data_IF_859888449762
#
_entry.id   IF_859888449762
#
_cell.length_a   1.000
_cell.length_b   1.000
_cell.length_c   1.000
_cell.angle_alpha   90.00
_cell.angle_beta   90.00
_cell.angle_gamma   90.00
#
_symmetry.space_group_name_H-M   'P 1'
#
loop_
_entity.id
_entity.type
_entity.pdbx_description
1 polymer ?
#
# COMPACT_ATOMS: atom_id res chain seq x y z
N UNK A 1 6.15 -27.40 -6.11
CA UNK A 1 5.88 -26.67 -5.51
C UNK A 1 5.24 -26.06 -5.00
N UNK A 2 5.12 -26.13 -3.54
CA UNK A 2 4.15 -25.88 -2.84
C UNK A 2 3.98 -24.04 -2.79
N UNK A 3 2.66 -23.74 -3.54
CA UNK A 3 2.40 -22.57 -3.27
C UNK A 3 2.15 -21.64 -1.63
N UNK A 4 3.24 -20.89 -1.33
CA UNK A 4 3.07 -20.25 0.06
C UNK A 4 1.73 -19.88 0.02
N UNK A 5 2.06 -19.84 1.73
CA UNK A 5 0.49 -19.60 2.00
C UNK A 5 0.06 -18.00 2.33
N UNK A 6 -1.16 -17.86 2.29
CA UNK A 6 -1.84 -16.31 2.68
C UNK A 6 -0.72 -15.75 3.67
N UNK A 7 -0.66 -16.33 4.67
CA UNK A 7 0.09 -16.08 6.48
C UNK A 7 1.18 -15.87 5.92
N UNK A 8 2.35 -16.58 5.16
CA UNK A 8 3.10 -16.50 4.90
C UNK A 8 3.76 -15.82 4.01
N UNK A 9 3.17 -14.68 3.07
CA UNK A 9 2.87 -14.15 2.41
C UNK A 9 2.62 -12.72 2.88
N UNK A 10 1.70 -13.00 3.72
CA UNK A 10 1.17 -11.59 4.81
C UNK A 10 3.05 -11.18 5.50
N UNK A 11 3.10 -12.14 5.76
CA UNK A 11 4.55 -12.07 7.05
C UNK A 11 5.33 -11.19 6.07
N UNK A 12 5.44 -11.93 4.84
CA UNK A 12 6.69 -11.06 4.06
C UNK A 12 6.42 -9.96 3.98
N UNK A 13 5.11 -9.68 3.24
CA UNK A 13 4.63 -8.11 3.03
C UNK A 13 5.14 -7.29 4.34
N UNK A 14 4.36 -7.78 5.42
CA UNK A 14 4.29 -6.88 6.34
C UNK A 14 5.90 -6.65 6.57
N UNK A 15 7.06 -7.44 6.49
CA UNK A 15 8.70 -7.34 7.32
C UNK A 15 8.82 -6.38 5.84
N UNK A 16 8.69 -6.03 4.62
CA UNK A 16 9.30 -5.58 3.74
C UNK A 16 8.58 -4.21 3.24
N UNK A 17 7.52 -3.73 3.86
CA UNK A 17 6.95 -2.77 3.92
C UNK A 17 7.25 -1.59 5.27
N UNK A 18 7.85 -2.92 6.68
CA UNK A 18 8.03 -1.82 7.68
C UNK A 18 9.64 -1.69 7.24
N UNK A 19 10.62 -2.05 6.54
CA UNK A 19 11.65 -1.54 5.88
C UNK A 19 11.79 -0.37 5.18
N UNK A 20 10.91 -0.72 4.24
CA UNK A 20 10.75 0.60 3.52
C UNK A 20 10.03 1.75 4.32
N UNK A 21 9.08 1.79 5.30
CA UNK A 21 8.64 2.61 5.77
C UNK A 21 10.02 3.44 6.78
N UNK A 22 10.92 2.60 7.54
CA UNK A 22 11.72 2.95 8.04
C UNK A 22 13.03 3.90 7.11
N UNK A 23 12.92 3.16 5.87
CA UNK A 23 13.64 4.14 4.92
C UNK A 23 12.96 5.53 4.33
N UNK A 24 11.86 5.51 4.14
CA UNK A 24 11.28 6.90 3.64
C UNK A 24 11.08 8.04 4.95
N UNK A 25 10.83 7.55 6.48
CA UNK A 25 10.68 8.30 7.34
C UNK A 25 12.38 9.16 7.08
N UNK A 26 13.01 8.51 7.13
CA UNK A 26 14.78 9.01 7.09
C UNK A 26 15.52 8.29 5.57
N UNK A 27 15.32 9.06 5.01
CA UNK A 27 15.96 8.53 3.56
C UNK A 27 17.66 8.46 3.72
N UNK A 28 17.99 9.62 4.53
CA UNK A 28 19.52 10.39 4.48
C UNK A 28 20.29 11.08 3.45
N UNK A 29 19.32 11.48 2.73
CA UNK A 29 19.08 12.22 1.19
C UNK A 29 18.71 13.34 1.35
N UNK A 30 18.98 14.22 0.65
CA UNK A 30 17.82 15.83 0.14
C UNK A 30 16.86 15.30 -0.68
N UNK A 31 15.64 15.44 -0.57
CA UNK A 31 14.89 15.11 -1.31
C UNK A 31 14.77 15.66 -2.68
N UNK A 32 15.29 14.79 -3.92
CA UNK A 32 14.85 15.45 -5.25
C UNK A 32 13.51 15.06 -5.58
N UNK A 33 12.73 15.89 -6.05
CA UNK A 33 11.67 15.80 -6.87
C UNK A 33 11.24 15.85 -8.42
N UNK A 34 10.80 15.47 -8.58
CA UNK A 34 10.27 15.29 -10.42
C UNK A 34 9.01 15.36 -10.31
N UNK A 35 8.46 15.98 -11.84
CA UNK A 35 7.10 15.91 -12.08
C UNK A 35 7.27 14.75 -13.02
N UNK A 36 5.95 13.85 -13.10
CA UNK A 36 5.87 12.73 -14.18
C UNK A 36 4.85 13.73 -15.74
N UNK A 37 3.65 13.50 -15.86
CA UNK A 37 2.73 13.87 -16.94
C UNK A 37 1.90 15.24 -16.78
N UNK A 38 1.94 15.68 -15.06
CA UNK A 38 1.33 16.86 -14.68
C UNK A 38 2.05 17.56 -13.41
N UNK A 39 2.00 18.89 -13.46
CA UNK A 39 2.85 19.30 -12.07
C UNK A 39 2.72 19.00 -10.65
N UNK A 40 1.46 18.36 -10.79
CA UNK A 40 0.98 17.92 -9.34
C UNK A 40 1.18 16.22 -8.89
N UNK A 41 1.60 15.56 -10.01
CA UNK A 41 2.09 13.98 -10.41
C UNK A 41 3.56 14.27 -10.37
N UNK A 42 4.19 13.88 -9.21
CA UNK A 42 5.41 13.77 -8.14
C UNK A 42 5.87 12.59 -8.11
N UNK A 43 7.12 12.31 -8.18
CA UNK A 43 7.86 11.39 -7.85
C UNK A 43 8.98 11.81 -7.31
N UNK A 44 9.31 11.28 -6.02
CA UNK A 44 10.65 11.37 -5.78
C UNK A 44 11.67 9.88 -5.51
N UNK A 45 13.27 10.19 -5.31
CA UNK A 45 14.37 9.32 -5.60
C UNK A 45 13.97 8.40 -4.27
N UNK A 46 12.63 8.59 -3.23
CA UNK A 46 12.31 7.83 -2.00
C UNK A 46 10.82 6.88 -2.81
N UNK A 47 10.08 7.32 -3.77
CA UNK A 47 9.28 6.31 -4.33
C UNK A 47 9.73 5.04 -5.06
N UNK A 48 10.93 5.68 -5.71
CA UNK A 48 11.98 4.35 -6.24
C UNK A 48 12.70 3.54 -5.10
N UNK A 49 13.03 4.21 -3.77
CA UNK A 49 13.99 3.21 -3.00
C UNK A 49 13.15 2.82 -2.17
N UNK A 50 11.71 2.83 -2.23
CA UNK A 50 10.51 2.25 -1.92
C UNK A 50 10.13 1.09 -2.78
N UNK A 51 10.27 1.54 -3.10
CA UNK A 51 9.62 0.58 -4.68
C UNK A 51 10.43 -0.80 -4.93
N UNK A 52 12.04 -0.44 -5.04
CA UNK A 52 13.18 -1.25 -4.83
C UNK A 52 13.36 -2.22 -3.63
N UNK A 53 13.35 -1.74 -2.79
CA UNK A 53 13.30 -2.30 -1.26
C UNK A 53 11.96 -3.32 -1.07
N UNK A 54 10.94 -2.53 -1.45
CA UNK A 54 9.65 -3.97 -1.27
C UNK A 54 10.16 -4.97 -2.49
N UNK A 55 10.29 -5.06 -3.33
CA UNK A 55 10.64 -5.67 -4.71
C UNK A 55 11.51 -6.51 -4.31
N UNK A 56 12.66 -6.40 -3.94
CA UNK A 56 13.79 -7.21 -3.31
C UNK A 56 13.65 -8.01 -2.33
N UNK A 57 13.06 -7.78 -1.26
CA UNK A 57 12.22 -8.31 -0.32
C UNK A 57 11.31 -9.49 -0.66
N UNK A 58 10.54 -9.20 -1.61
CA UNK A 58 9.43 -10.02 -2.01
C UNK A 58 9.83 -10.82 -3.14
N UNK A 59 11.34 -11.17 -3.55
CA UNK A 59 11.36 -11.53 -4.82
C UNK A 59 11.15 -13.23 -5.10
N UNK A 60 11.86 -13.64 -3.69
CA UNK A 60 12.00 -14.83 -2.69
C UNK A 60 10.82 -15.48 -2.61
N UNK A 61 9.65 -14.45 -2.83
CA UNK A 61 7.69 -15.47 -2.71
C UNK A 61 7.98 -16.25 -4.33
N UNK A 62 8.66 -15.72 -4.98
CA UNK A 62 7.85 -15.97 -6.56
C UNK A 62 7.06 -15.20 -7.43
N UNK A 63 6.76 -14.21 -6.77
CA UNK A 63 5.29 -13.82 -7.07
C UNK A 63 5.61 -12.41 -7.89
N UNK A 64 5.21 -12.20 -8.93
CA UNK A 64 5.69 -10.80 -9.94
C UNK A 64 4.70 -9.30 -9.31
N UNK A 65 5.57 -8.45 -9.41
CA UNK A 65 4.95 -7.14 -8.48
C UNK A 65 4.52 -6.01 -9.94
N UNK A 66 3.84 -5.31 -9.71
CA UNK A 66 2.97 -4.24 -9.91
C UNK A 66 3.46 -3.20 -9.86
N UNK A 67 4.22 -2.32 -9.60
CA UNK A 67 4.60 -1.02 -9.08
C UNK A 67 4.18 -0.23 -9.58
N UNK A 68 4.02 1.03 -9.63
CA UNK A 68 4.06 2.61 -9.66
C UNK A 68 4.81 3.18 -10.91
N UNK A 69 6.19 2.39 -9.86
CA UNK A 69 7.54 3.34 -10.86
C UNK A 69 8.07 2.24 -11.93
N UNK A 70 8.57 1.52 -11.56
CA UNK A 70 9.75 0.36 -12.29
C UNK A 70 8.88 -0.96 -12.44
N UNK A 71 8.54 -1.17 -11.91
CA UNK A 71 8.11 -2.69 -12.03
C UNK A 71 6.66 -3.24 -12.27
N UNK A 72 6.57 -3.39 -13.31
CA UNK A 72 5.21 -3.54 -14.23
C UNK A 72 5.31 -5.14 -15.17
N UNK A 73 3.77 -5.85 -14.74
CA UNK A 73 3.39 -6.74 -15.34
C UNK A 73 2.55 -6.32 -15.96
N UNK A 74 3.14 -6.97 -17.46
CA UNK A 74 2.72 -6.81 -18.80
C UNK A 74 0.99 -7.14 -18.72
N UNK A 75 -0.03 -6.31 -19.20
CA UNK A 75 -1.40 -6.25 -19.69
C UNK A 75 -1.72 -6.94 -18.35
N UNK A 76 -1.29 -6.17 -16.69
CA UNK A 76 -2.57 -6.16 -15.43
C UNK A 76 -3.33 -6.39 -15.57
N UNK A 77 -4.25 -5.83 -16.92
CA UNK A 77 -5.47 -5.65 -16.46
C UNK A 77 -6.41 -6.73 -16.85
N UNK A 78 -5.71 -7.53 -17.72
CA UNK A 78 -6.17 -9.30 -18.32
C UNK A 78 -4.93 -10.12 -17.29
N UNK A 79 -4.17 -9.23 -16.80
CA UNK A 79 -3.23 -10.81 -16.25
C UNK A 79 -4.08 -11.31 -15.55
N UNK A 80 -3.91 -12.88 -15.52
CA UNK A 80 -4.22 -14.22 -14.19
C UNK A 80 -3.11 -14.63 -13.58
N UNK A 81 -3.33 -15.05 -12.10
CA UNK A 81 -2.46 -15.32 -11.22
C UNK A 81 -2.55 -14.32 -9.84
N UNK A 82 -1.18 -14.80 -9.64
CA UNK A 82 -1.16 -14.01 -8.13
C UNK A 82 0.05 -12.74 -8.55
N UNK A 83 -0.67 -11.80 -8.22
CA UNK A 83 0.85 -10.31 -8.35
C UNK A 83 0.38 -9.26 -7.19
N UNK A 84 1.50 -9.02 -6.69
CA UNK A 84 1.67 -7.93 -5.53
C UNK A 84 1.43 -6.51 -6.53
N UNK A 85 0.79 -5.53 -5.89
CA UNK A 85 0.36 -4.48 -6.31
C UNK A 85 0.87 -3.17 -5.39
N UNK A 86 1.72 -2.41 -6.27
CA UNK A 86 2.31 -1.56 -5.09
C UNK A 86 2.01 -0.18 -5.21
N UNK A 87 2.10 1.11 -4.49
CA UNK A 87 1.89 2.25 -4.53
C UNK A 87 3.03 2.46 -3.21
N UNK A 88 4.30 2.73 -3.83
CA UNK A 88 5.46 3.37 -2.71
C UNK A 88 5.20 4.53 -1.95
N UNK A 89 4.29 5.27 -2.50
CA UNK A 89 4.22 6.65 -1.78
C UNK A 89 3.01 7.35 -2.20
N UNK A 90 1.72 6.18 -1.64
CA UNK A 90 0.41 7.20 -1.63
C UNK A 90 0.50 8.65 -1.05
N UNK A 91 0.11 9.64 -2.10
CA UNK A 91 0.23 10.81 -1.14
C UNK A 91 1.64 11.44 -1.63
N UNK A 92 2.61 11.57 -2.73
CA UNK A 92 3.43 11.98 -2.85
C UNK A 92 3.71 13.69 -2.70
N UNK A 93 2.65 13.96 -3.17
CA UNK A 93 2.06 15.38 -3.13
C UNK A 93 2.63 15.97 -1.24
N UNK A 94 1.46 14.86 -0.77
CA UNK A 94 2.04 15.04 0.78
C UNK A 94 2.96 15.48 1.52
N UNK A 95 3.71 13.78 0.95
CA UNK A 95 5.08 13.28 1.32
C UNK A 95 6.35 14.78 1.12
N UNK A 96 6.26 15.12 -0.10
CA UNK A 96 7.40 16.40 -0.37
C UNK A 96 6.80 18.00 0.38
N UNK A 97 5.08 17.77 0.32
CA UNK A 97 4.84 19.53 0.94
C UNK A 97 4.75 19.26 2.45
N UNK A 98 4.03 18.87 3.15
CA UNK A 98 3.78 18.47 4.39
C UNK A 98 4.34 17.52 5.20
N UNK A 99 4.72 16.34 4.67
CA UNK A 99 5.26 15.03 5.71
C UNK A 99 4.91 13.95 6.14
N UNK A 100 3.60 14.74 5.45
CA UNK A 100 1.64 14.18 6.78
C UNK A 100 1.18 13.32 5.50
N UNK A 101 0.34 12.90 5.83
CA UNK A 101 -1.34 12.40 4.92
C UNK A 101 -0.67 11.30 3.75
N UNK A 102 0.29 10.66 3.81
CA UNK A 102 1.22 9.84 3.17
C UNK A 102 0.76 8.35 3.29
N UNK A 103 1.12 7.26 2.29
CA UNK A 103 0.86 6.14 2.87
C UNK A 103 1.64 4.93 2.19
N UNK A 104 2.20 3.75 2.67
CA UNK A 104 2.81 3.06 1.30
C UNK A 104 1.85 1.69 1.37
N UNK A 105 1.43 1.77 0.68
CA UNK A 105 0.15 0.50 -0.32
C UNK A 105 0.93 -0.80 -1.22
N UNK A 106 0.57 -1.94 -0.29
CA UNK A 106 0.73 -3.14 -1.05
C UNK A 106 -0.19 -4.12 -0.87
N UNK A 107 -0.82 -4.82 -1.66
CA UNK A 107 -1.99 -5.65 -1.96
C UNK A 107 -1.13 -6.98 -2.70
N UNK A 108 -1.73 -8.11 -2.50
CA UNK A 108 -1.45 -9.15 -3.20
C UNK A 108 -2.99 -9.47 -3.70
N UNK A 109 -3.53 -9.43 -5.15
CA UNK A 109 -4.41 -9.99 -5.62
C UNK A 109 -4.33 -11.04 -7.01
N UNK A 110 -4.93 -12.05 -6.89
CA UNK A 110 -5.38 -13.32 -7.24
C UNK A 110 -6.59 -13.14 -8.32
N UNK A 111 -5.81 -13.08 -9.71
CA UNK A 111 -6.70 -13.35 -10.56
C UNK A 111 -8.09 -12.42 -11.17
N UNK A 112 -7.22 -11.07 -10.45
CA UNK A 112 -7.82 -9.89 -10.22
C UNK A 112 -8.66 -9.83 -9.02
N UNK A 113 -8.28 -10.29 -8.00
CA UNK A 113 -9.30 -10.39 -6.95
C UNK A 113 -8.38 -10.05 -5.56
N UNK A 114 -8.47 -8.85 -5.01
CA UNK A 114 -7.39 -8.59 -3.78
C UNK A 114 -7.62 -9.24 -2.29
N UNK A 115 -6.93 -10.09 -2.13
CA UNK A 115 -6.58 -11.49 -1.24
C UNK A 115 -6.23 -10.84 0.05
N UNK A 116 -5.36 -9.83 0.10
CA UNK A 116 -3.97 -9.64 1.39
C UNK A 116 -4.01 -7.90 0.90
N UNK A 117 -3.95 -7.19 2.13
CA UNK A 117 -3.75 -6.50 1.79
C UNK A 117 -2.68 -5.63 3.30
N UNK A 118 -1.19 -4.99 3.14
CA UNK A 118 -0.85 -4.26 4.01
C UNK A 118 -0.50 -3.04 3.70
N UNK A 119 -0.84 -2.05 4.92
CA UNK A 119 -0.89 -0.80 4.33
C UNK A 119 0.10 -0.05 5.80
N UNK A 120 0.90 0.42 5.43
CA UNK A 120 1.38 1.71 6.08
C UNK A 120 1.35 2.98 6.07
N UNK A 121 0.91 3.66 7.61
CA UNK A 121 1.45 4.46 7.98
C UNK A 121 1.98 5.73 8.95
N UNK A 122 3.16 6.03 8.36
CA UNK A 122 4.48 5.83 8.84
C UNK A 122 4.53 6.87 9.80
N UNK A 123 3.99 7.94 9.62
CA UNK A 123 3.89 9.15 10.36
C UNK A 123 3.04 9.22 11.68
N UNK A 124 1.87 8.30 11.71
CA UNK A 124 0.92 8.04 12.76
C UNK A 124 1.46 6.21 13.68
N UNK A 125 2.63 6.19 12.58
CA UNK A 125 3.51 4.50 13.60
C UNK A 125 2.43 3.75 13.32
N UNK A 126 1.79 3.32 12.12
CA UNK A 126 0.50 2.47 12.39
C UNK A 126 0.76 1.68 11.01
N UNK A 127 0.41 0.06 11.32
CA UNK A 127 0.39 -1.00 10.15
C UNK A 127 -1.02 -1.19 10.40
N UNK A 128 -1.14 -1.50 9.30
CA UNK A 128 -2.96 -2.18 9.16
C UNK A 128 -2.36 -3.28 7.92
N UNK A 129 -3.18 -4.00 8.60
CA UNK A 129 -3.29 -5.52 7.54
C UNK A 129 -4.71 -6.37 7.40
N UNK A 130 -5.04 -6.63 5.84
CA UNK A 130 -6.10 -7.90 5.59
C UNK A 130 -5.72 -9.00 4.61
N UNK A 131 -6.75 -10.08 5.37
CA UNK A 131 -7.07 -11.03 5.00
C UNK A 131 -8.24 -11.11 4.31
N UNK A 132 -8.87 -11.38 2.96
CA UNK A 132 -10.24 -11.68 2.28
C UNK A 132 -10.96 -12.47 2.73
N UNK A 133 -11.79 -12.49 3.77
CA UNK A 133 -12.76 -13.27 4.41
C UNK A 133 -12.21 -13.99 6.12
N UNK A 134 -11.04 -12.81 6.27
CA UNK A 134 -10.87 -13.04 7.74
C UNK A 134 -10.39 -11.83 8.57
N UNK A 135 -10.55 -10.85 7.94
CA UNK A 135 -10.71 -9.80 8.68
C UNK A 135 -9.49 -8.47 8.30
N UNK A 136 -9.55 -7.77 9.26
CA UNK A 136 -8.51 -6.82 9.09
C UNK A 136 -7.91 -6.34 10.93
N UNK A 137 -7.04 -5.71 10.61
CA UNK A 137 -6.03 -5.30 11.76
C UNK A 137 -5.21 -4.27 11.96
N UNK A 138 -4.63 -3.95 13.07
CA UNK A 138 -3.91 -2.25 13.38
C UNK A 138 -2.89 -3.19 14.08
N UNK A 139 -1.84 -3.08 14.19
CA UNK A 139 -0.67 -2.80 14.67
C UNK A 139 0.44 -2.22 14.68
N UNK A 140 1.44 -1.37 15.76
CA UNK A 140 2.34 -0.78 15.43
C UNK A 140 3.30 -0.90 14.47
N UNK A 141 3.49 -0.12 13.43
CA UNK A 141 4.50 -0.20 12.04
C UNK A 141 5.76 -0.53 12.77
N UNK A 142 6.43 0.48 13.75
CA UNK A 142 7.69 -0.17 14.37
C UNK A 142 7.66 -0.89 15.42
N UNK A 143 8.12 -2.40 15.30
CA UNK A 143 8.38 -3.15 16.22
C UNK A 143 9.71 -2.33 17.67
N UNK A 144 9.27 -2.42 18.49
CA UNK A 144 9.90 -1.85 19.63
C UNK A 144 10.70 -3.09 19.74
N UNK A 145 12.11 -3.09 19.78
CA UNK A 145 13.25 -4.04 20.26
C UNK A 145 13.42 -5.25 20.78
N UNK A 146 12.04 -5.77 21.17
CA UNK A 146 11.85 -7.33 21.05
C UNK A 146 10.72 -7.69 20.31
N UNK A 147 11.41 -8.54 19.92
CA UNK A 147 10.36 -9.53 18.90
C UNK A 147 9.05 -9.87 18.65
N UNK A 148 8.71 -10.40 17.19
CA UNK A 148 7.12 -10.28 16.97
C UNK A 148 6.25 -9.70 18.35
N UNK A 149 5.45 -8.97 17.78
CA UNK A 149 4.25 -8.20 18.10
C UNK A 149 3.24 -8.40 17.94
N UNK A 150 2.82 -9.99 17.58
CA UNK A 150 1.80 -10.56 17.76
C UNK A 150 0.70 -9.57 18.88
N UNK A 151 1.31 -9.69 19.94
CA UNK A 151 0.75 -9.59 21.24
C UNK A 151 0.50 -7.74 21.01
N UNK A 152 0.11 -6.95 19.91
CA UNK A 152 0.34 -5.71 20.04
C UNK A 152 -0.56 -5.40 18.89
N UNK A 153 -1.43 -6.43 17.79
CA UNK A 153 -1.85 -6.68 16.91
C UNK A 153 -3.54 -6.42 17.32
N UNK A 154 -4.40 -5.52 16.80
CA UNK A 154 -5.77 -5.58 17.45
C UNK A 154 -6.40 -5.63 16.13
N UNK A 155 -7.97 -6.47 16.14
CA UNK A 155 -8.67 -6.47 15.29
C UNK A 155 -9.33 -5.05 14.93
N UNK A 156 -9.35 -4.50 13.66
CA UNK A 156 -10.55 -3.16 13.30
C UNK A 156 -11.82 -3.47 13.55
N UNK A 157 -12.74 -2.72 13.89
CA UNK A 157 -13.84 -2.95 14.34
C UNK A 157 -14.61 -2.90 13.14
N UNK A 158 -15.67 -4.19 12.80
CA UNK A 158 -16.46 -4.27 11.77
C UNK A 158 -17.34 -3.23 11.47
N UNK A 159 -17.13 -2.21 10.79
CA UNK A 159 -18.62 -1.20 10.57
C UNK A 159 -19.40 -1.48 9.95
N UNK A 160 -20.78 -0.95 10.47
CA UNK A 160 -21.96 -1.32 9.92
C UNK A 160 -21.97 -1.42 8.83
N UNK A 161 -22.94 -1.92 7.74
CA UNK A 161 -23.13 -2.00 6.38
C UNK A 161 -24.55 -0.95 6.54
N UNK A 162 -24.15 0.20 6.18
CA UNK A 162 -25.12 1.25 5.74
C UNK A 162 -25.23 1.71 4.24
N UNK A 163 -26.45 1.66 3.80
CA UNK A 163 -26.68 2.20 2.52
C UNK A 163 -25.91 3.27 1.64
N UNK A 164 -25.62 3.44 0.91
CA UNK A 164 -24.54 4.74 0.44
C UNK A 164 -25.26 6.24 0.96
N UNK A 165 -26.87 6.29 0.77
CA UNK A 165 -27.63 7.52 1.58
C UNK A 165 -27.59 7.56 2.80
N UNK A 166 -26.43 6.99 3.71
CA UNK A 166 -26.18 7.06 5.25
C UNK A 166 -24.95 7.21 5.51
N UNK A 167 -23.98 7.11 4.47
CA UNK A 167 -22.62 6.97 3.99
C UNK A 167 -22.13 8.43 3.72
N UNK A 168 -20.96 8.54 4.43
CA UNK A 168 -20.06 9.75 3.66
C UNK A 168 -19.17 9.10 2.54
N UNK A 169 -19.36 9.61 1.37
CA UNK A 169 -18.46 10.09 0.12
C UNK A 169 -17.28 11.25 0.36
N UNK A 170 -15.93 10.64 0.07
CA UNK A 170 -15.21 11.34 0.33
C UNK A 170 -14.32 11.00 -1.16
N UNK A 171 -14.46 12.02 -1.92
CA UNK A 171 -14.07 11.42 -3.52
C UNK A 171 -12.45 12.55 -4.10
N UNK A 172 -11.99 12.04 -4.65
CA UNK A 172 -10.55 12.89 -5.49
C UNK A 172 -11.68 13.89 -6.49
N UNK A 173 -11.16 15.65 -6.56
CA UNK A 173 -11.79 16.33 -7.99
C UNK A 173 -12.18 15.69 -8.74
N UNK A 174 -11.22 15.36 -9.84
CA UNK A 174 -11.68 14.36 -10.92
C UNK A 174 -12.45 13.02 -11.36
N UNK A 175 -12.87 12.57 -10.14
CA UNK A 175 -13.62 11.26 -9.92
C UNK A 175 -15.18 12.16 -10.48
N UNK A 176 -15.38 13.88 -9.89
CA UNK A 176 -16.53 14.15 -10.05
C UNK A 176 -16.83 15.04 -10.91
N UNK A 177 -15.77 15.04 -11.87
CA UNK A 177 -15.80 15.58 -13.25
C UNK A 177 -16.22 14.61 -14.19
N UNK A 178 -16.32 13.38 -13.92
CA UNK A 178 -16.93 11.97 -14.78
C UNK A 178 -18.48 12.22 -14.83
N UNK A 179 -19.18 12.55 -15.65
CA UNK A 179 -20.21 12.52 -16.17
C UNK A 179 -21.32 11.57 -16.04
N UNK A 180 -20.80 10.12 -15.15
CA UNK A 180 -21.30 8.83 -15.19
C UNK A 180 -21.13 9.14 -13.70
N UNK A 181 -20.16 9.67 -12.86
CA UNK A 181 -20.28 9.90 -11.27
C UNK A 181 -20.91 11.11 -10.47
N UNK A 182 -20.47 12.04 -11.71
CA UNK A 182 -21.29 13.65 -10.82
C UNK A 182 -22.50 14.30 -10.75
N UNK A 183 -23.35 13.16 -11.65
CA UNK A 183 -24.66 12.52 -11.95
C UNK A 183 -25.37 11.98 -11.06
N UNK A 184 -24.70 11.17 -9.97
CA UNK A 184 -25.06 9.79 -8.98
C UNK A 184 -24.95 10.16 -7.50
N UNK A 185 -23.77 11.68 -7.44
CA UNK A 185 -23.87 12.51 -6.12
C UNK A 185 -24.51 13.86 -6.02
#
# INVERSE_FOLDING_TARGET
TTSASLEELLARGVAAVRRAAAFALDPGEELRVEAKAHRNDLVTQVDRGVEERIAGHLEATGVPIHGEEAHRVEDFETYRGRAWVLDPIDGTLNYVATHRDWAISLALVDDGVPTLAVLADPVAGRLYTAIRGRGAWVQPLLAGSAGTDDAARRPLEQLEDLPLSEGMLIAHYQLTQDAGIGQAI
#
